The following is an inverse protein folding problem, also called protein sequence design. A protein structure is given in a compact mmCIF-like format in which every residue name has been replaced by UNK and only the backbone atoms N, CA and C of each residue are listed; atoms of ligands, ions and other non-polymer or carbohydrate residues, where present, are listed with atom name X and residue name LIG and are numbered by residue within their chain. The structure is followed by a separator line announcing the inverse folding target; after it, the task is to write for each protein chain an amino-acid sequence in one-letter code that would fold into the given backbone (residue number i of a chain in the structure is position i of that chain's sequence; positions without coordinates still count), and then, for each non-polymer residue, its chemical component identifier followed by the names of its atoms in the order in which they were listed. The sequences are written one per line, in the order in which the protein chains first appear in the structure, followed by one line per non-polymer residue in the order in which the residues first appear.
data_IF_879284394106
#
_entry.id   IF_879284394106
#
_cell.length_a   1.000
_cell.length_b   1.000
_cell.length_c   1.000
_cell.angle_alpha   90.00
_cell.angle_beta   90.00
_cell.angle_gamma   90.00
#
_symmetry.space_group_name_H-M   'P 1'
#
loop_
_entity.id
_entity.type
_entity.pdbx_description
1 polymer ?
#
# COMPACT_ATOMS: atom_id res chain seq x y z
N UNK A 1 9.89 -31.34 -8.19
CA UNK A 1 8.89 -30.73 -8.93
C UNK A 1 7.73 -31.27 -8.56
N UNK A 2 6.86 -30.38 -7.60
CA UNK A 2 5.61 -31.38 -6.87
C UNK A 2 4.60 -31.00 -8.22
N UNK A 3 4.06 -32.28 -8.26
CA UNK A 3 3.28 -32.86 -9.41
C UNK A 3 1.85 -32.72 -8.61
N UNK A 4 1.53 -31.78 -8.58
CA UNK A 4 -0.30 -30.97 -8.13
C UNK A 4 -1.65 -31.49 -8.84
N UNK A 5 -2.19 -32.28 -8.37
CA UNK A 5 -3.35 -33.01 -8.68
C UNK A 5 -3.81 -31.34 -9.88
N UNK A 6 -4.77 -31.89 -11.08
CA UNK A 6 -5.10 -31.60 -12.31
C UNK A 6 -5.87 -30.03 -11.55
N UNK A 7 -7.26 -30.03 -10.54
CA UNK A 7 -8.01 -28.72 -9.76
C UNK A 7 -7.07 -28.20 -9.74
N UNK A 8 -6.19 -27.80 -8.34
CA UNK A 8 -5.60 -27.03 -7.81
C UNK A 8 -4.55 -26.59 -9.07
N UNK A 9 -3.85 -27.42 -9.85
CA UNK A 9 -2.65 -26.64 -10.92
C UNK A 9 -3.11 -25.59 -11.18
N UNK A 10 -4.69 -25.54 -11.95
CA UNK A 10 -5.36 -24.35 -12.99
C UNK A 10 -5.26 -23.49 -11.74
N UNK A 11 -5.69 -23.17 -10.64
CA UNK A 11 -6.16 -22.18 -9.50
C UNK A 11 -4.06 -21.35 -9.21
N UNK A 12 -3.28 -22.48 -9.21
CA UNK A 12 -2.18 -22.24 -9.26
C UNK A 12 -1.32 -21.60 -10.64
N UNK A 13 -2.03 -21.54 -11.35
CA UNK A 13 -1.23 -21.37 -12.64
C UNK A 13 -2.02 -20.34 -13.23
N UNK A 14 -2.89 -19.86 -13.18
CA UNK A 14 -4.32 -18.14 -12.76
C UNK A 14 -3.48 -17.14 -11.58
N UNK A 15 -3.44 -17.74 -10.47
CA UNK A 15 -2.51 -16.82 -9.82
C UNK A 15 -1.16 -16.25 -9.97
N UNK A 16 -0.58 -17.51 -10.36
CA UNK A 16 0.86 -16.80 -10.56
C UNK A 16 0.86 -15.70 -12.50
N UNK A 17 -0.15 -16.23 -13.11
CA UNK A 17 -0.01 -15.48 -14.04
C UNK A 17 -0.49 -13.81 -13.63
N UNK A 18 -1.74 -13.89 -13.20
CA UNK A 18 -2.27 -12.95 -11.99
C UNK A 18 -1.00 -11.92 -11.15
N UNK A 19 -0.47 -12.89 -10.46
CA UNK A 19 0.90 -12.20 -9.69
C UNK A 19 1.58 -11.51 -11.01
N UNK A 20 1.78 -12.11 -11.68
CA UNK A 20 3.24 -11.39 -12.89
C UNK A 20 2.49 -10.24 -13.55
N UNK A 21 1.22 -10.55 -13.70
CA UNK A 21 0.60 -8.95 -14.59
C UNK A 21 0.47 -8.33 -13.41
N UNK A 22 0.14 -8.37 -12.37
CA UNK A 22 0.14 -7.20 -11.14
C UNK A 22 1.43 -6.66 -11.19
N UNK A 23 2.78 -7.35 -10.88
CA UNK A 23 4.19 -6.95 -10.80
C UNK A 23 4.53 -6.24 -12.27
N UNK A 24 3.74 -6.45 -13.39
CA UNK A 24 4.24 -5.72 -14.84
C UNK A 24 4.00 -4.37 -14.36
N UNK A 25 2.66 -4.10 -14.32
CA UNK A 25 2.14 -2.56 -14.20
C UNK A 25 2.63 -2.12 -12.95
N UNK A 26 2.57 -2.77 -12.13
CA UNK A 26 3.57 -2.14 -10.99
C UNK A 26 5.27 -1.51 -11.03
N UNK A 27 5.56 -2.28 -11.82
CA UNK A 27 6.84 -1.78 -12.55
C UNK A 27 7.26 -0.79 -13.36
N UNK A 28 5.99 -0.85 -14.18
CA UNK A 28 5.53 0.77 -15.13
C UNK A 28 5.30 1.55 -14.47
N UNK A 29 4.86 1.88 -12.98
CA UNK A 29 4.49 2.65 -12.46
C UNK A 29 5.57 3.21 -11.84
N UNK A 30 6.66 2.39 -10.81
CA UNK A 30 7.32 3.03 -9.76
C UNK A 30 8.68 2.47 -9.83
N UNK A 31 9.00 1.68 -11.33
CA UNK A 31 10.31 1.27 -12.09
C UNK A 31 10.50 -0.33 -11.34
N UNK A 32 11.85 -0.85 -11.74
CA UNK A 32 12.47 -1.76 -11.77
C UNK A 32 12.82 -1.93 -9.96
N UNK A 33 12.64 -3.15 -9.38
CA UNK A 33 12.60 -3.38 -8.16
C UNK A 33 11.44 -2.73 -7.35
N UNK A 34 10.58 -3.29 -7.87
CA UNK A 34 9.15 -2.90 -7.23
C UNK A 34 9.11 -2.73 -5.50
N UNK A 35 9.85 -4.05 -5.13
CA UNK A 35 9.91 -4.36 -3.52
C UNK A 35 10.82 -2.59 -2.97
N UNK A 36 11.54 -2.18 -3.50
CA UNK A 36 12.49 -1.38 -3.20
C UNK A 36 11.93 -0.17 -2.74
N UNK A 37 11.35 0.31 -3.99
CA UNK A 37 10.07 1.61 -4.33
C UNK A 37 9.29 1.66 -3.13
N UNK A 38 8.73 0.22 -2.78
CA UNK A 38 7.91 0.22 -1.89
C UNK A 38 7.71 1.21 -0.66
N UNK A 39 8.88 1.57 -0.19
CA UNK A 39 9.20 2.25 1.28
C UNK A 39 9.87 3.55 0.89
N UNK A 40 9.59 3.96 -0.45
CA UNK A 40 10.08 5.20 -0.92
C UNK A 40 8.98 6.15 0.00
N UNK A 41 9.23 7.99 0.18
CA UNK A 41 8.81 8.37 0.28
C UNK A 41 7.34 9.18 -0.46
N UNK A 42 6.22 9.07 -0.04
CA UNK A 42 5.32 8.77 -0.71
C UNK A 42 4.91 10.46 -1.57
N UNK A 43 5.06 11.46 -0.85
CA UNK A 43 4.53 13.04 -1.33
C UNK A 43 5.55 13.23 -1.82
N UNK A 44 6.87 13.15 -2.55
CA UNK A 44 7.86 13.24 -3.02
C UNK A 44 7.76 14.04 -4.62
N UNK A 45 7.33 15.06 -5.02
CA UNK A 45 7.09 15.58 -5.64
C UNK A 45 7.70 14.65 -7.38
N UNK A 46 8.55 14.37 -7.50
CA UNK A 46 9.05 13.82 -8.49
C UNK A 46 8.44 12.41 -9.07
N UNK A 47 8.71 11.55 -7.41
CA UNK A 47 7.13 10.33 -7.88
C UNK A 47 6.05 10.85 -7.54
N UNK A 48 5.47 11.59 -6.92
CA UNK A 48 3.57 12.37 -7.45
C UNK A 48 3.85 12.90 -9.00
N UNK A 49 4.58 13.00 -9.65
CA UNK A 49 4.61 13.59 -11.07
C UNK A 49 4.86 12.26 -11.85
N UNK A 50 5.11 11.09 -11.66
CA UNK A 50 5.35 9.79 -12.29
C UNK A 50 4.17 8.62 -11.82
N UNK A 51 3.39 9.06 -10.63
CA UNK A 51 2.68 8.28 -10.30
C UNK A 51 1.34 8.66 -10.90
N UNK A 52 1.17 9.69 -11.13
CA UNK A 52 0.00 10.39 -11.74
C UNK A 52 -0.10 10.06 -13.27
N UNK A 53 1.22 10.15 -14.16
CA UNK A 53 0.81 9.50 -15.13
C UNK A 53 0.77 7.81 -16.18
N UNK A 54 0.76 7.30 -14.39
CA UNK A 54 0.64 5.44 -14.21
C UNK A 54 -0.22 5.52 -13.32
N UNK A 55 -1.39 6.23 -13.10
CA UNK A 55 -2.73 6.25 -12.36
C UNK A 55 -3.83 4.73 -12.60
N UNK A 56 -3.68 4.57 -13.98
CA UNK A 56 -4.56 3.35 -14.51
C UNK A 56 -3.40 2.17 -14.08
N UNK A 57 -2.06 2.19 -14.53
CA UNK A 57 -1.76 0.87 -14.38
C UNK A 57 -1.26 0.82 -12.73
N UNK A 58 -1.61 1.65 -11.53
CA UNK A 58 -1.82 1.72 -10.13
C UNK A 58 -2.94 0.38 -9.96
N UNK A 59 -4.19 1.15 -10.76
CA UNK A 59 -5.31 0.39 -10.69
C UNK A 59 -5.16 -1.28 -11.02
N UNK A 60 -4.98 -1.41 -11.98
CA UNK A 60 -4.64 -2.59 -13.10
C UNK A 60 -3.62 -3.52 -11.83
N UNK A 61 -2.85 -2.93 -11.07
CA UNK A 61 -1.72 -3.79 -10.31
C UNK A 61 -2.38 -4.23 -9.22
N UNK A 62 -3.33 -3.21 -8.49
CA UNK A 62 -4.40 -4.03 -7.41
C UNK A 62 -5.35 -4.71 -7.95
N UNK A 63 -6.27 -4.60 -9.12
CA UNK A 63 -6.95 -5.93 -9.72
C UNK A 63 -6.81 -7.14 -9.67
N UNK A 64 -5.28 -7.17 -10.36
CA UNK A 64 -4.68 -8.48 -10.90
C UNK A 64 -3.93 -8.98 -9.71
N UNK A 65 -3.62 -8.05 -8.66
CA UNK A 65 -2.76 -8.33 -7.23
C UNK A 65 -4.48 -9.44 -6.57
N UNK A 66 -5.12 -9.09 -6.75
CA UNK A 66 -6.80 -9.45 -6.00
C UNK A 66 -7.17 -10.67 -6.88
N UNK A 67 -7.39 -10.56 -7.78
CA UNK A 67 -7.90 -11.87 -8.66
C UNK A 67 -6.08 -12.90 -8.24
N UNK A 68 -4.91 -12.89 -8.09
CA UNK A 68 -4.02 -13.35 -7.68
C UNK A 68 -4.05 -13.90 -6.15
N UNK A 69 -4.37 -13.25 -5.14
CA UNK A 69 -5.18 -13.67 -4.05
C UNK A 69 -5.87 -14.80 -4.14
N UNK A 70 -7.67 -14.21 -4.90
CA UNK A 70 -8.05 -15.44 -5.16
C UNK A 70 -8.05 -16.71 -4.92
N UNK A 71 -7.35 -16.61 -6.87
CA UNK A 71 -7.01 -17.82 -6.95
C UNK A 71 -5.91 -18.75 -6.02
N UNK A 72 -5.08 -18.14 -5.81
CA UNK A 72 -4.07 -18.43 -4.49
C UNK A 72 -4.71 -19.25 -3.50
N UNK A 73 -5.88 -19.15 -2.74
CA UNK A 73 -6.65 -18.72 -1.73
C UNK A 73 -7.20 -20.02 -2.45
N UNK A 74 -7.80 -20.75 -3.48
CA UNK A 74 -8.97 -21.29 -4.11
C UNK A 74 -7.87 -22.68 -3.87
N UNK A 75 -6.42 -22.41 -4.68
CA UNK A 75 -5.72 -23.84 -4.68
C UNK A 75 -5.00 -23.98 -2.76
N UNK A 76 -5.22 -23.14 -2.25
CA UNK A 76 -4.78 -23.79 -1.04
C UNK A 76 -6.16 -24.48 -0.83
N UNK A 77 -7.37 -24.15 -0.64
CA UNK A 77 -8.80 -24.46 -0.42
C UNK A 77 -8.68 -26.13 -0.90
N UNK A 78 -8.37 -26.17 -1.99
CA UNK A 78 -8.42 -27.50 -2.94
C UNK A 78 -7.15 -28.49 -2.48
N UNK A 79 -6.15 -27.88 -1.02
CA UNK A 79 -5.14 -28.94 -1.21
C UNK A 79 -4.25 -28.80 -1.41
N UNK A 80 -3.64 -27.67 -2.12
CA UNK A 80 -2.49 -27.01 -2.71
C UNK A 80 -1.35 -27.21 -1.18
N UNK A 81 0.18 -27.19 -1.91
CA UNK A 81 1.22 -27.12 -0.66
C UNK A 81 0.79 -25.53 0.09
N UNK A 82 0.74 -25.93 0.68
CA UNK A 82 0.74 -24.28 1.69
C UNK A 82 2.16 -23.91 2.06
N UNK A 83 2.98 -24.49 1.85
CA UNK A 83 4.82 -24.19 2.08
C UNK A 83 4.90 -23.25 0.72
N UNK A 84 4.37 -24.12 -0.56
CA UNK A 84 4.89 -22.86 -1.29
C UNK A 84 4.06 -21.90 -2.07
N UNK A 85 2.89 -22.04 -1.61
CA UNK A 85 1.44 -21.13 -2.05
C UNK A 85 1.64 -19.89 -1.05
N UNK A 86 2.06 -20.24 0.01
CA UNK A 86 1.69 -18.99 1.68
C UNK A 86 2.65 -17.92 0.84
N UNK A 87 3.85 -17.36 0.63
CA UNK A 87 4.60 -16.97 -0.35
C UNK A 87 4.36 -16.26 -1.51
N UNK A 88 3.83 -16.58 -2.50
CA UNK A 88 3.04 -15.99 -3.45
C UNK A 88 1.65 -15.41 -2.75
N UNK A 89 0.91 -15.69 -1.99
CA UNK A 89 -0.22 -14.99 -1.62
C UNK A 89 0.20 -14.11 -0.77
N UNK A 90 1.41 -14.26 0.31
CA UNK A 90 2.17 -13.09 0.70
C UNK A 90 2.66 -11.82 -0.35
N UNK A 91 3.09 -12.28 -1.52
CA UNK A 91 3.25 -11.01 -2.79
C UNK A 91 2.29 -10.31 -3.22
N UNK A 92 1.65 -11.02 -3.36
CA UNK A 92 0.22 -11.22 -3.89
C UNK A 92 -0.54 -9.95 -2.77
N UNK A 93 -0.88 -9.70 -1.81
CA UNK A 93 -1.10 -8.80 -1.20
C UNK A 93 0.20 -7.77 -0.84
N UNK A 94 1.48 -8.14 -0.79
CA UNK A 94 2.16 -6.98 -0.76
C UNK A 94 1.81 -5.79 -2.30
N UNK A 95 1.67 -6.66 -3.61
CA UNK A 95 1.37 -6.06 -4.85
C UNK A 95 -0.10 -4.98 -4.44
N UNK A 96 -0.86 -5.38 -4.12
CA UNK A 96 -2.37 -5.12 -3.49
C UNK A 96 -1.48 -4.10 -3.19
N UNK A 97 -1.12 -3.74 -1.72
CA UNK A 97 -0.97 -3.04 -1.19
C UNK A 97 0.01 -1.69 -1.60
N UNK A 98 1.00 -2.33 -2.63
CA UNK A 98 1.75 -1.27 -2.60
C UNK A 98 0.92 -0.14 -4.01
N UNK A 99 -0.13 -0.86 -4.77
CA UNK A 99 -0.87 0.04 -5.22
C UNK A 99 -1.66 0.63 -4.47
N UNK A 100 -2.24 0.49 -3.53
CA UNK A 100 -2.88 1.02 -2.70
C UNK A 100 -2.52 1.99 -2.18
N UNK A 101 -1.39 2.05 -1.70
CA UNK A 101 -0.34 3.16 -0.87
C UNK A 101 -0.15 4.31 -1.60
N UNK A 102 0.36 3.87 -3.73
CA UNK A 102 0.53 5.13 -4.02
C UNK A 102 -0.32 5.37 -4.37
N UNK A 103 -1.84 5.00 -4.70
CA UNK A 103 -3.10 5.41 -5.50
C UNK A 103 -3.64 6.74 -4.39
N UNK A 104 -3.39 6.18 -2.75
CA UNK A 104 -3.68 6.41 -2.11
C UNK A 104 -2.78 8.35 -1.71
N UNK A 105 -1.83 8.25 -1.92
CA UNK A 105 -0.61 9.20 -1.90
C UNK A 105 -1.09 10.27 -2.92
N UNK A 106 -1.10 9.80 -3.61
CA UNK A 106 -1.87 10.41 -5.15
C UNK A 106 -3.39 11.27 -4.87
N UNK A 107 -4.41 10.94 -4.03
CA UNK A 107 -5.32 11.04 -4.11
C UNK A 107 -5.44 11.97 -2.83
N UNK A 108 -4.48 11.69 -1.85
CA UNK A 108 -4.00 12.79 -0.87
C UNK A 108 -3.49 14.45 -1.31
N UNK A 109 -2.76 14.25 -2.55
CA UNK A 109 -2.05 15.24 -3.25
C UNK A 109 -3.05 15.82 -3.84
N UNK A 110 -3.74 15.53 -4.56
CA UNK A 110 -4.68 16.04 -5.52
C UNK A 110 -6.20 16.42 -4.56
N UNK A 111 -6.06 15.82 -3.62
CA UNK A 111 -6.93 16.97 -2.67
C UNK A 111 -6.11 17.81 -1.98
N UNK A 112 -4.74 17.73 -1.71
CA UNK A 112 -4.50 19.04 -1.05
C UNK A 112 -4.28 20.51 -2.10
N UNK A 113 -4.14 19.51 -3.21
CA UNK A 113 -4.31 20.72 -4.45
C UNK A 113 -5.25 21.18 -4.87
N UNK A 114 -6.27 20.80 -4.68
CA UNK A 114 -7.60 21.10 -5.15
C UNK A 114 -8.43 21.86 -4.20
N UNK A 115 -7.96 22.06 -2.82
CA UNK A 115 -8.07 22.89 -1.73
C UNK A 115 -7.79 24.33 -1.95
N UNK A 116 -6.40 24.35 -2.61
CA UNK A 116 -5.81 26.12 -3.00
C UNK A 116 -5.53 26.21 -1.88
N UNK A 117 -4.84 27.42 -1.54
CA UNK A 117 -3.87 28.16 -0.80
C UNK A 117 -4.70 28.45 0.42
N UNK A 118 -6.09 28.95 0.34
CA UNK A 118 -7.20 29.72 0.89
C UNK A 118 -7.99 28.84 1.12
N UNK A 119 -8.12 27.51 1.52
CA UNK A 119 -9.76 27.08 1.59
C UNK A 119 -10.14 26.87 2.88
N UNK A 120 -11.73 26.84 2.59
CA UNK A 120 -12.62 27.12 3.85
C UNK A 120 -12.50 26.01 4.76
N UNK A 121 -12.58 26.70 5.99
CA UNK A 121 -12.12 25.46 7.17
C UNK A 121 -13.13 24.89 7.36
N UNK A 122 -14.24 24.15 6.35
CA UNK A 122 -14.95 23.42 6.73
C UNK A 122 -14.66 22.26 5.11
N UNK A 123 -13.95 22.62 4.48
CA UNK A 123 -13.67 21.69 3.10
C UNK A 123 -12.18 21.31 3.92
N UNK A 124 -11.22 21.97 5.12
CA UNK A 124 -10.09 21.63 5.79
C UNK A 124 -10.61 20.17 6.79
N UNK A 125 -11.81 20.32 7.38
CA UNK A 125 -11.82 19.58 8.33
C UNK A 125 -12.71 18.37 7.73
N UNK A 126 -13.32 18.25 6.39
CA UNK A 126 -14.08 17.23 5.51
C UNK A 126 -12.80 17.14 4.98
N UNK A 127 -12.13 16.76 4.61
CA UNK A 127 -10.74 16.66 3.34
C UNK A 127 -10.19 16.24 4.29
N UNK A 128 -8.90 16.59 5.23
CA UNK A 128 -8.19 16.37 6.20
C UNK A 128 -8.21 15.50 7.53
N UNK A 129 -9.71 15.77 8.00
CA UNK A 129 -9.86 15.03 9.21
C UNK A 129 -10.63 13.78 9.03
N UNK A 130 -11.93 14.42 8.04
CA UNK A 130 -12.60 13.30 8.11
C UNK A 130 -11.72 12.14 6.80
N UNK A 131 -11.69 12.78 5.71
CA UNK A 131 -11.74 11.79 4.42
C UNK A 131 -10.29 10.91 4.47
N UNK A 132 -9.10 12.05 5.09
CA UNK A 132 -8.07 11.38 5.44
C UNK A 132 -6.90 10.87 6.59
N UNK A 133 -7.38 11.35 7.55
CA UNK A 133 -7.00 11.15 8.48
C UNK A 133 -8.12 10.65 9.92
N UNK A 134 -9.39 10.33 9.70
CA UNK A 134 -10.03 9.88 10.28
C UNK A 134 -9.56 8.51 11.42
N UNK A 135 -10.11 8.04 12.46
CA UNK A 135 -9.56 7.00 12.99
C UNK A 135 -9.91 5.56 12.43
N UNK A 136 -10.52 5.52 12.03
CA UNK A 136 -11.35 4.02 11.58
C UNK A 136 -11.67 4.14 10.30
N UNK A 137 -12.04 5.01 9.80
CA UNK A 137 -12.48 4.84 8.43
C UNK A 137 -12.38 6.29 7.03
N UNK A 138 -10.79 5.80 7.55
CA UNK A 138 -9.87 6.95 6.41
C UNK A 138 -8.51 6.17 5.63
N UNK A 139 -8.06 7.15 4.61
CA UNK A 139 -6.73 6.84 4.12
C UNK A 139 -6.05 6.37 4.99
N UNK A 140 -5.11 7.14 5.98
CA UNK A 140 -4.03 6.45 6.42
C UNK A 140 -4.44 5.44 7.50
N UNK A 141 -5.98 5.17 8.13
CA UNK A 141 -6.35 4.20 8.69
C UNK A 141 -6.92 2.92 7.76
N UNK A 142 -6.54 2.89 6.64
CA UNK A 142 -6.95 1.91 5.99
C UNK A 142 -5.70 1.24 5.59
N UNK A 143 -4.40 2.30 5.00
CA UNK A 143 -3.00 1.95 5.19
C UNK A 143 -2.74 1.54 6.76
N UNK A 144 -2.44 1.79 7.34
CA UNK A 144 -2.11 0.99 8.72
C UNK A 144 -2.99 -0.22 9.14
N UNK A 145 -3.66 -0.09 8.84
CA UNK A 145 -4.75 -2.13 8.82
C UNK A 145 -3.35 -2.76 8.07
N UNK A 146 -3.60 -2.10 6.62
CA UNK A 146 -3.19 -2.89 6.00
C UNK A 146 -1.45 -3.39 5.97
N UNK A 147 -0.66 -2.49 6.23
CA UNK A 147 0.38 -2.82 6.60
C UNK A 147 0.79 -3.99 7.98
N UNK A 148 -0.28 -3.25 8.89
CA UNK A 148 0.09 -3.97 10.32
C UNK A 148 -0.34 -5.66 9.94
N UNK A 149 -1.12 -6.03 8.80
CA UNK A 149 -2.12 -7.48 8.49
C UNK A 149 -0.46 -8.03 7.96
N UNK A 150 0.07 -7.19 6.74
CA UNK A 150 1.15 -7.67 5.98
C UNK A 150 2.20 -7.84 6.84
N UNK A 151 2.62 -7.20 7.76
CA UNK A 151 3.76 -7.39 8.73
C UNK A 151 3.58 -8.99 9.13
N UNK A 152 2.56 -8.93 9.98
CA UNK A 152 2.01 -9.93 10.47
C UNK A 152 2.21 -11.43 9.45
N UNK A 153 1.88 -11.03 8.62
CA UNK A 153 1.65 -12.02 7.11
C UNK A 153 3.58 -12.91 7.08
N UNK A 154 4.00 -11.48 6.54
CA UNK A 154 5.03 -11.46 6.24
C UNK A 154 6.14 -12.26 7.31
N UNK A 155 5.85 -11.98 8.70
CA UNK A 155 6.33 -12.81 9.98
C UNK A 155 6.45 -13.74 9.54
N UNK A 156 5.18 -14.68 9.72
CA UNK A 156 4.81 -16.01 9.48
C UNK A 156 5.44 -16.79 8.24
N UNK A 157 5.28 -16.16 6.99
CA UNK A 157 5.96 -16.86 5.81
C UNK A 157 7.83 -16.85 5.86
N UNK A 158 8.26 -15.96 7.32
CA UNK A 158 9.76 -15.76 7.53
C UNK A 158 10.03 -16.73 8.15
N UNK A 159 9.29 -17.06 8.81
CA UNK A 159 9.25 -18.47 10.29
C UNK A 159 9.19 -19.38 9.63
N UNK A 160 8.54 -20.44 9.01
CA UNK A 160 8.32 -20.98 8.06
C UNK A 160 9.48 -21.25 7.16
N UNK A 161 10.11 -20.47 5.99
CA UNK A 161 11.17 -20.74 5.26
C UNK A 161 12.48 -20.18 5.50
N UNK A 162 12.66 -19.38 6.80
CA UNK A 162 14.21 -18.74 7.21
C UNK A 162 14.63 -18.84 8.48
N UNK A 163 15.66 -18.51 8.78
CA UNK A 163 16.18 -18.45 10.39
C UNK A 163 16.17 -17.21 10.61
N UNK A 164 15.83 -16.86 12.34
CA UNK A 164 15.40 -15.34 12.30
C UNK A 164 16.59 -14.26 12.32
N UNK A 165 17.70 -14.75 11.39
CA UNK A 165 19.10 -13.71 10.94
C UNK A 165 18.17 -12.78 10.05
N UNK A 166 18.17 -11.05 10.64
CA UNK A 166 17.91 -9.91 9.12
C UNK A 166 16.17 -9.98 9.53
N UNK A 167 15.49 -11.16 10.39
CA UNK A 167 14.00 -11.14 10.34
C UNK A 167 13.68 -9.77 10.99
N UNK A 168 13.99 -9.39 12.06
CA UNK A 168 13.79 -8.11 12.46
C UNK A 168 14.29 -6.85 11.59
N UNK A 169 15.22 -6.91 11.19
CA UNK A 169 15.48 -5.82 10.48
C UNK A 169 14.55 -5.24 9.09
N UNK A 170 14.44 -6.38 8.79
CA UNK A 170 12.84 -6.76 7.74
C UNK A 170 11.38 -6.03 8.28
N UNK A 171 11.14 -6.84 9.18
CA UNK A 171 9.77 -6.19 9.89
C UNK A 171 9.66 -4.75 10.29
N UNK A 172 11.23 -4.01 10.72
CA UNK A 172 11.42 -2.93 10.74
C UNK A 172 11.17 -1.67 9.62
N UNK A 173 10.72 -2.51 8.33
CA UNK A 173 10.75 -1.98 7.52
C UNK A 173 8.63 -1.34 7.29
N UNK A 174 8.49 -2.06 7.45
CA UNK A 174 6.91 -2.27 7.78
C UNK A 174 5.98 -1.62 9.12
N UNK A 175 6.65 -1.50 10.30
CA UNK A 175 6.84 -0.66 11.47
C UNK A 175 7.00 0.74 11.21
N UNK A 176 8.37 1.10 9.98
CA UNK A 176 8.61 2.35 9.77
C UNK A 176 7.33 3.04 8.93
N UNK A 177 6.67 2.13 8.14
CA UNK A 177 5.83 2.60 7.17
C UNK A 177 4.42 2.94 8.40
N UNK A 178 3.95 1.75 8.96
CA UNK A 178 2.86 2.14 9.89
C UNK A 178 3.02 3.32 10.39
N UNK A 179 4.37 3.64 10.88
CA UNK A 179 4.57 5.05 11.71
C UNK A 179 4.51 6.34 11.25
N UNK A 180 5.15 6.19 9.71
CA UNK A 180 5.09 6.92 8.53
C UNK A 180 3.28 7.28 8.46
N UNK A 181 2.55 6.58 8.39
CA UNK A 181 0.75 6.80 8.11
C UNK A 181 0.26 7.32 9.47
N UNK A 182 0.88 7.11 10.53
CA UNK A 182 -0.16 7.25 12.02
C UNK A 182 0.75 8.44 11.66
N UNK A 183 1.85 8.91 11.89
CA UNK A 183 2.38 10.44 11.76
C UNK A 183 1.92 11.31 11.26
N UNK A 184 1.39 11.36 9.90
CA UNK A 184 0.68 11.65 8.89
C UNK A 184 -0.97 12.07 9.31
N UNK A 185 -1.15 11.35 9.61
CA UNK A 185 -2.99 11.00 9.97
C UNK A 185 -3.22 12.26 11.29
N UNK A 186 -2.32 12.06 12.39
CA UNK A 186 -1.67 12.71 13.41
C UNK A 186 -1.89 14.61 13.24
N UNK A 187 -0.86 14.74 12.28
CA UNK A 187 -0.64 15.38 12.17
C UNK A 187 -1.48 16.40 11.09
N UNK A 188 -2.34 15.73 10.64
CA UNK A 188 -3.42 16.52 9.42
C UNK A 188 -4.70 16.68 10.55
N UNK A 189 -4.74 15.62 11.41
CA UNK A 189 -6.19 16.31 12.01
C UNK A 189 -5.84 17.06 13.65
N UNK A 190 -4.53 17.34 13.86
CA UNK A 190 -4.14 18.40 14.89
C UNK A 190 -4.19 20.07 13.54
N UNK A 191 -3.59 19.77 12.55
CA UNK A 191 -4.13 20.82 11.67
C UNK A 191 -5.54 21.02 11.46
N UNK A 192 -5.96 20.13 11.14
CA UNK A 192 -7.85 20.62 10.81
C UNK A 192 -8.04 21.04 11.55
N UNK A 193 -7.91 20.98 12.89
CA UNK A 193 -8.72 21.18 14.38
C UNK A 193 -8.06 21.97 14.55
N UNK A 194 -7.05 23.02 14.16
CA UNK A 194 -6.29 24.42 14.50
C UNK A 194 -6.99 25.64 13.29
N UNK A 195 -6.88 25.02 12.40
CA UNK A 195 -7.21 25.76 11.20
C UNK A 195 -8.67 26.40 11.06
N UNK A 196 -8.28 27.89 10.79
CA UNK A 196 -9.66 29.12 10.21
C UNK A 196 -9.75 29.40 9.27
N UNK A 197 -10.73 30.34 8.95
CA UNK A 197 -10.98 30.91 7.51
C UNK A 197 -10.13 32.08 7.38
N UNK A 198 -9.66 31.92 6.49
CA UNK A 198 -8.06 32.94 6.16
C UNK A 198 -6.95 32.49 6.41
N UNK A 199 -6.10 31.78 7.30
CA UNK A 199 -5.36 30.79 7.33
C UNK A 199 -4.74 29.82 5.45
N UNK A 200 -3.76 30.03 5.65
CA UNK A 200 -2.76 29.15 3.88
C UNK A 200 -2.81 27.66 4.47
N UNK A 201 -3.13 27.15 3.42
CA UNK A 201 -2.41 25.79 3.74
C UNK A 201 -0.92 25.56 3.52
N UNK A 202 0.12 25.14 4.43
CA UNK A 202 1.36 24.85 3.84
C UNK A 202 1.56 23.72 2.65
N UNK A 203 3.12 23.61 2.47
CA UNK A 203 3.20 22.19 1.43
C UNK A 203 2.93 21.07 2.21
N UNK A 204 2.12 20.21 1.17
CA UNK A 204 1.84 18.92 1.70
C UNK A 204 3.37 18.14 2.26
N UNK A 205 3.97 18.14 1.96
CA UNK A 205 5.64 17.52 2.35
C UNK A 205 6.27 17.73 3.80
N UNK A 206 5.58 19.13 4.47
CA UNK A 206 5.72 19.57 5.22
C UNK A 206 5.00 18.53 6.63
N UNK A 207 3.95 17.71 5.93
CA UNK A 207 3.64 16.94 6.87
C UNK A 207 4.25 15.63 7.53
N UNK A 208 5.54 15.51 6.61
CA UNK A 208 5.81 14.10 6.48
C UNK A 208 7.62 14.11 7.15
N UNK A 209 7.90 13.85 7.41
CA UNK A 209 9.49 13.75 8.05
C UNK A 209 10.39 14.05 6.87
N UNK A 210 11.19 15.14 7.06
CA UNK A 210 12.32 14.89 5.85
C UNK A 210 13.29 13.60 6.15
N UNK A 211 13.60 12.76 4.86
CA UNK A 211 14.85 12.24 4.91
C UNK A 211 15.64 12.67 4.79
#
# INVERSE_FOLDING_TARGET
RAVYPAPFSAEVAAGLKALTVAETHLSAALGEETSRHLWDPPFAAPRLAKLRSHREDLRQARLEAEQAQEHLSQALRLGGDHFSLADFLLEARMLDYAGLRNIYALEIADIWQQMGSRPKSEDVNFYLSMETASHDHSRTADLMDAIADLREGYRQAWNEAYTAYRRGTILSKFDGEFQQWWNLQRRLDQFANGFRDGDTLPPLESFVPAY
#
